data_IF_766398883757
#
_entry.id   IF_766398883757
#
_cell.length_a   1.000
_cell.length_b   1.000
_cell.length_c   1.000
_cell.angle_alpha   90.00
_cell.angle_beta   90.00
_cell.angle_gamma   90.00
#
_symmetry.space_group_name_H-M   'P 1'
#
loop_
_entity.id
_entity.type
_entity.pdbx_description
1 polymer ?
#
# COMPACT_ATOMS: atom_id res chain seq x y z
N UNK A 1 -3.63 9.37 15.63
CA UNK A 1 -2.11 10.02 15.33
C UNK A 1 -1.92 9.16 13.76
N UNK A 2 -1.68 9.85 13.06
CA UNK A 2 -1.66 9.37 11.31
C UNK A 2 -0.22 8.82 11.41
N UNK A 3 -0.21 8.09 10.19
CA UNK A 3 1.14 7.04 10.35
C UNK A 3 1.71 6.93 9.00
N UNK A 4 3.12 7.27 8.79
CA UNK A 4 3.28 6.81 7.26
C UNK A 4 3.60 5.67 6.98
N UNK A 5 3.60 5.24 6.03
CA UNK A 5 3.83 3.58 5.65
C UNK A 5 4.47 3.38 4.87
N UNK A 6 5.75 2.85 4.70
CA UNK A 6 6.71 2.45 3.54
C UNK A 6 6.57 0.90 3.02
N UNK A 7 6.37 0.54 2.18
CA UNK A 7 5.88 -0.90 2.40
C UNK A 7 7.30 -1.41 0.52
N UNK A 8 7.93 -2.30 0.32
CA UNK A 8 8.97 -2.74 -0.34
C UNK A 8 8.54 -4.14 -0.59
N UNK A 9 8.07 -4.21 -1.92
CA UNK A 9 7.78 -5.45 -2.36
C UNK A 9 8.86 -6.15 -3.85
N UNK A 10 10.04 -6.39 -2.75
CA UNK A 10 11.23 -7.35 -3.65
C UNK A 10 10.52 -8.21 -4.56
N UNK A 11 11.08 -7.96 -5.95
CA UNK A 11 10.39 -9.10 -7.49
C UNK A 11 8.64 -8.91 -7.26
N UNK A 12 8.22 -7.95 -6.72
CA UNK A 12 6.85 -7.72 -7.25
C UNK A 12 6.97 -6.88 -8.64
N UNK A 13 5.96 -6.86 -9.31
CA UNK A 13 5.75 -5.92 -11.07
C UNK A 13 4.47 -4.96 -10.74
N UNK A 14 4.52 -3.85 -11.46
CA UNK A 14 3.28 -3.08 -11.41
C UNK A 14 2.03 -3.60 -12.13
N UNK A 15 2.16 -4.35 -13.08
CA UNK A 15 1.02 -5.63 -13.17
C UNK A 15 0.60 -6.24 -12.37
N UNK A 16 1.32 -6.60 -11.59
CA UNK A 16 1.27 -7.62 -9.95
C UNK A 16 0.22 -6.71 -9.33
N UNK A 17 0.68 -5.37 -9.08
CA UNK A 17 0.10 -4.09 -7.87
C UNK A 17 -1.05 -3.57 -8.86
N UNK A 18 -1.46 -3.90 -9.76
CA UNK A 18 -2.52 -3.27 -10.91
C UNK A 18 -3.67 -4.43 -10.25
N UNK A 19 -3.34 -5.89 -10.76
CA UNK A 19 -4.42 -6.71 -9.99
C UNK A 19 -4.92 -6.72 -8.89
N UNK A 20 -4.00 -6.46 -7.72
CA UNK A 20 -4.14 -6.34 -6.61
C UNK A 20 -5.23 -5.38 -6.55
N UNK A 21 -4.69 -4.17 -6.82
CA UNK A 21 -6.02 -2.84 -6.89
C UNK A 21 -7.34 -3.45 -7.36
N UNK A 22 -7.52 -4.17 -8.33
CA UNK A 22 -8.34 -4.98 -9.10
C UNK A 22 -9.42 -5.56 -8.26
N UNK A 23 -8.88 -6.83 -7.53
CA UNK A 23 -8.98 -7.63 -6.52
C UNK A 23 -9.66 -7.10 -5.55
N UNK A 24 -9.53 -5.81 -4.90
CA UNK A 24 -10.07 -4.71 -3.67
C UNK A 24 -11.35 -4.03 -4.21
N UNK A 25 -10.89 -4.03 -5.84
CA UNK A 25 -12.20 -3.19 -5.82
C UNK A 25 -12.14 -1.70 -6.33
N UNK A 26 -10.70 -1.30 -6.41
CA UNK A 26 -10.55 -0.11 -6.41
C UNK A 26 -10.11 0.10 -7.70
N UNK A 27 -9.94 1.57 -8.08
CA UNK A 27 -9.85 1.84 -9.73
C UNK A 27 -8.68 2.90 -9.84
N UNK A 28 -7.89 3.03 -10.90
CA UNK A 28 -7.03 4.09 -11.01
C UNK A 28 -7.29 5.44 -10.70
N UNK A 29 -6.11 6.04 -9.78
CA UNK A 29 -6.57 7.15 -9.53
C UNK A 29 -7.70 7.60 -8.87
N UNK A 30 -8.68 6.67 -8.00
CA UNK A 30 -9.99 6.61 -7.43
C UNK A 30 -9.49 6.79 -6.15
N UNK A 31 -10.84 6.58 -5.08
CA UNK A 31 -10.13 6.93 -3.92
C UNK A 31 -9.86 5.66 -3.58
N UNK A 32 -8.84 5.58 -2.48
CA UNK A 32 -8.47 4.58 -1.49
C UNK A 32 -9.31 3.46 -0.67
N UNK A 33 -8.44 2.90 0.31
CA UNK A 33 -9.42 2.00 1.49
C UNK A 33 -9.38 2.69 2.49
N UNK A 34 -10.87 2.35 3.22
CA UNK A 34 -11.21 3.15 4.31
C UNK A 34 -9.97 3.19 5.04
N UNK A 35 -9.67 4.65 5.92
CA UNK A 35 -9.05 4.63 6.67
C UNK A 35 -7.25 5.01 6.04
N UNK A 36 -7.28 5.20 4.60
CA UNK A 36 -6.00 5.34 3.97
C UNK A 36 -6.51 6.82 3.23
N UNK A 37 -5.42 7.18 3.75
CA UNK A 37 -5.49 8.97 3.54
C UNK A 37 -4.89 9.17 2.32
N UNK A 38 -3.77 8.81 1.90
CA UNK A 38 -3.07 9.26 0.68
C UNK A 38 -2.33 7.86 0.34
N UNK A 39 -1.71 7.35 -0.62
CA UNK A 39 -1.81 6.58 -1.38
C UNK A 39 -0.77 7.03 -2.75
N UNK A 40 0.55 6.26 -2.93
CA UNK A 40 0.98 6.41 -4.48
C UNK A 40 2.11 4.86 -4.25
N UNK A 41 2.48 4.69 -5.51
CA UNK A 41 2.69 3.56 -6.12
C UNK A 41 4.45 3.73 -7.44
N UNK A 42 5.59 3.24 -7.22
CA UNK A 42 6.05 3.49 -8.19
C UNK A 42 7.19 2.19 -8.40
N UNK A 43 7.87 2.00 -9.36
CA UNK A 43 8.64 0.72 -10.02
C UNK A 43 9.78 1.01 -9.37
N UNK A 44 10.81 0.26 -8.50
CA UNK A 44 12.14 0.15 -8.28
C UNK A 44 13.21 -0.77 -8.75
N UNK A 45 14.15 -0.37 -8.91
CA UNK A 45 14.88 -1.01 -9.53
C UNK A 45 15.06 -2.98 -9.49
N UNK A 46 14.09 -3.45 -7.76
CA UNK A 46 14.26 -4.83 -7.22
C UNK A 46 13.13 -5.11 -7.48
N UNK A 47 11.60 -4.20 -7.30
CA UNK A 47 10.51 -4.33 -7.18
C UNK A 47 9.25 -3.31 -7.25
N UNK A 48 8.71 -3.49 -6.37
CA UNK A 48 7.72 -2.04 -6.11
C UNK A 48 7.51 -1.41 -5.28
N UNK A 49 7.71 -0.45 -4.85
CA UNK A 49 7.39 0.66 -3.59
C UNK A 49 6.38 1.16 -3.52
N UNK A 50 5.52 1.03 -2.05
CA UNK A 50 4.19 1.68 -1.65
C UNK A 50 4.35 2.75 -0.88
N UNK A 51 4.14 3.93 -0.64
CA UNK A 51 4.06 4.76 0.08
C UNK A 51 2.47 5.42 0.51
N UNK A 52 2.60 5.34 1.53
CA UNK A 52 0.92 5.48 1.96
C UNK A 52 0.50 6.19 3.64
N UNK A 53 -0.04 6.79 3.73
CA UNK A 53 -0.47 7.54 4.99
C UNK A 53 -1.75 7.38 5.36
N UNK A 54 -1.85 6.24 6.73
CA UNK A 54 -3.31 6.11 7.24
C UNK A 54 -3.33 6.88 8.38
N UNK A 55 -4.84 6.45 8.95
CA UNK A 55 -5.21 7.40 9.73
C UNK A 55 -4.06 6.39 11.32
N UNK A 56 -4.16 5.37 11.52
CA UNK A 56 -3.12 4.84 12.73
C UNK A 56 -2.83 3.66 12.14
N UNK A 57 -1.65 3.64 12.77
CA UNK A 57 -0.87 1.86 12.57
C UNK A 57 -2.44 0.83 12.51
N UNK A 58 -2.87 0.80 13.69
CA UNK A 58 -3.77 -0.44 13.94
C UNK A 58 -4.72 -0.70 12.44
N UNK A 59 -4.99 0.68 12.12
CA UNK A 59 -6.18 0.40 10.60
C UNK A 59 -5.57 -0.05 9.74
N UNK A 60 -3.86 0.55 9.53
CA UNK A 60 -3.28 -0.19 8.16
C UNK A 60 -2.63 -1.69 8.62
N UNK A 61 -2.17 -1.97 9.76
CA UNK A 61 -2.65 -3.18 10.21
C UNK A 61 -3.34 -4.43 10.20
N UNK A 62 -4.71 -3.85 10.15
CA UNK A 62 -5.82 -4.76 9.75
C UNK A 62 -6.03 -4.97 8.60
N UNK A 63 -6.25 -3.44 7.64
CA UNK A 63 -6.13 -3.41 6.69
C UNK A 63 -5.05 -5.00 5.47
N UNK A 64 -3.47 -4.53 6.08
CA UNK A 64 -2.54 -5.55 5.72
C UNK A 64 -2.80 -7.08 5.58
N UNK A 65 -3.77 -7.09 6.88
CA UNK A 65 -3.69 -8.72 7.15
C UNK A 65 -5.16 -9.43 6.59
N UNK A 66 -6.29 -7.76 6.29
CA UNK A 66 -7.55 -9.01 5.40
C UNK A 66 -7.42 -8.84 3.87
N UNK A 67 -6.73 -7.42 3.88
CA UNK A 67 -6.19 -6.89 1.80
C UNK A 67 -5.04 -7.63 1.49
N UNK A 68 -4.37 -7.12 2.11
CA UNK A 68 -3.04 -6.83 1.25
C UNK A 68 -2.10 -8.47 1.45
N UNK A 69 -2.43 -8.52 2.48
CA UNK A 69 -1.21 -9.79 2.23
C UNK A 69 -2.29 -11.61 1.30
N UNK A 70 -3.77 -11.21 1.87
CA UNK A 70 -4.45 -11.97 1.08
C UNK A 70 -4.00 -12.23 -0.73
N UNK A 71 -4.51 -10.68 -0.78
CA UNK A 71 -4.42 -10.33 -2.47
C UNK A 71 -3.37 -10.92 -2.89
N UNK A 72 -2.10 -10.39 -2.70
CA UNK A 72 -0.42 -10.87 -2.81
C UNK A 72 -0.30 -12.29 -2.75
N UNK A 73 -0.69 -13.12 -2.10
CA UNK A 73 -0.38 -14.33 -2.42
C UNK A 73 -0.83 -14.85 -3.33
N UNK A 74 -2.72 -14.38 -3.83
CA UNK A 74 -3.14 -14.15 -5.03
C UNK A 74 -3.11 -14.09 -6.15
N UNK A 75 -2.38 -13.18 -5.85
CA UNK A 75 -1.74 -12.66 -7.52
C UNK A 75 -0.32 -13.49 -7.61
N UNK A 76 0.32 -14.06 -6.81
CA UNK A 76 1.52 -14.64 -6.41
C UNK A 76 3.11 -13.53 -6.53
N UNK A 77 3.11 -12.34 -5.65
CA UNK A 77 3.89 -12.09 -5.24
C UNK A 77 5.11 -13.07 -4.64
N UNK A 78 6.29 -12.65 -4.91
CA UNK A 78 7.16 -13.77 -4.17
C UNK A 78 7.67 -13.33 -3.29
N UNK A 79 7.47 -12.31 -2.49
CA UNK A 79 7.73 -11.98 -1.26
C UNK A 79 6.86 -11.11 -0.10
N UNK A 80 7.12 -11.19 1.22
CA UNK A 80 6.52 -10.32 1.92
C UNK A 80 7.05 -9.13 2.05
N UNK A 81 6.19 -7.62 2.23
CA UNK A 81 6.63 -6.44 2.02
C UNK A 81 7.82 -6.44 3.02
N UNK A 82 8.64 -5.60 2.86
CA UNK A 82 10.11 -5.31 3.96
C UNK A 82 8.91 -3.51 4.30
N UNK A 83 8.23 -3.40 5.65
CA UNK A 83 7.23 -2.77 5.94
C UNK A 83 8.02 -1.61 7.05
N UNK A 84 8.13 0.23 6.65
CA UNK A 84 8.34 0.92 7.54
C UNK A 84 7.59 1.99 8.26
N UNK A 85 7.89 2.16 9.54
CA UNK A 85 6.47 3.01 9.74
C UNK A 85 6.89 4.70 10.31
N UNK A 86 6.69 5.81 9.97
CA UNK A 86 7.03 7.09 10.61
C UNK A 86 5.66 7.56 11.01
N UNK A 87 5.82 8.30 12.35
CA UNK A 87 4.96 9.23 12.70
C UNK A 87 4.81 10.45 11.68
N UNK A 88 3.43 10.68 11.24
CA UNK A 88 3.53 11.71 10.63
C UNK A 88 3.23 13.22 11.29
N UNK A 89 4.21 14.18 10.72
CA UNK A 89 4.35 15.58 11.24
C UNK A 89 3.50 16.50 10.67
N UNK A 90 3.33 16.16 9.37
CA UNK A 90 2.48 16.87 8.10
C UNK A 90 2.79 16.50 7.42
N UNK A 91 1.27 16.50 6.49
CA UNK A 91 1.01 16.27 4.95
C UNK A 91 0.22 16.80 4.27
N UNK A 92 0.72 17.47 3.41
CA UNK A 92 -0.59 17.90 2.43
C UNK A 92 -1.09 17.52 1.18
N UNK A 93 -2.60 17.71 0.90
CA UNK A 93 -2.86 17.07 -0.29
C UNK A 93 -3.08 18.06 -1.19
N UNK A 94 -3.25 17.73 -2.62
CA UNK A 94 -3.74 18.56 -4.19
C UNK A 94 -4.54 19.97 -3.33
N UNK A 95 -4.71 20.81 -3.62
CA UNK A 95 -5.64 21.93 -3.49
C UNK A 95 -6.71 21.40 -4.46
#
# INVERSE_FOLDING_TARGET
MAIGVVLNFEGATLAQYDEVIKLMGLTPRGKGSPGGMFHWVTKTDTGIKVIDVWESREVFEKFAQDQIGPFAEKVGFPNPPVTHFHEVHNYLTGG
#
